data_IF_283661886196
#
_entry.id   IF_283661886196
#
_cell.length_a   1.000
_cell.length_b   1.000
_cell.length_c   1.000
_cell.angle_alpha   90.00
_cell.angle_beta   90.00
_cell.angle_gamma   90.00
#
_symmetry.space_group_name_H-M   'P 1'
#
loop_
_entity.id
_entity.type
_entity.pdbx_description
1 polymer ?
#
# COMPACT_ATOMS: atom_id res chain seq x y z
N UNK A 1 2.60 -2.49 16.94
CA UNK A 1 2.40 -4.23 16.71
C UNK A 1 3.16 -4.68 16.89
N UNK A 2 4.23 -4.37 17.47
CA UNK A 2 5.18 -5.37 17.92
C UNK A 2 5.25 -6.73 18.47
N UNK A 3 4.14 -7.15 19.03
CA UNK A 3 3.46 -8.35 19.78
C UNK A 3 3.39 -9.54 18.73
N UNK A 4 3.36 -9.24 17.56
CA UNK A 4 2.37 -9.69 16.36
C UNK A 4 4.01 -10.78 15.97
N UNK A 5 4.99 -10.32 16.06
CA UNK A 5 6.13 -11.37 15.30
C UNK A 5 6.53 -12.46 15.71
N UNK A 6 6.26 -12.59 16.92
CA UNK A 6 6.86 -13.91 17.25
C UNK A 6 5.68 -15.42 16.89
N UNK A 7 4.28 -14.58 16.97
CA UNK A 7 3.59 -15.56 17.15
C UNK A 7 2.82 -15.64 15.52
N UNK A 8 3.12 -15.16 14.66
CA UNK A 8 3.24 -14.51 13.16
C UNK A 8 4.04 -15.93 13.06
N UNK A 9 5.27 -15.85 13.66
CA UNK A 9 6.58 -16.64 12.72
C UNK A 9 6.23 -18.09 13.77
N UNK A 10 5.37 -18.48 14.59
CA UNK A 10 4.71 -19.71 15.08
C UNK A 10 3.62 -20.15 14.47
N UNK A 11 2.75 -19.04 13.75
CA UNK A 11 1.74 -19.45 12.80
C UNK A 11 1.85 -19.86 11.34
N UNK A 12 3.06 -19.55 11.15
CA UNK A 12 3.80 -19.82 10.04
C UNK A 12 5.10 -20.92 9.50
N UNK A 13 4.99 -21.47 10.82
CA UNK A 13 6.25 -22.09 11.10
C UNK A 13 6.32 -23.13 9.92
N UNK A 14 7.69 -23.31 9.64
CA UNK A 14 8.15 -24.33 8.69
C UNK A 14 8.78 -23.62 7.17
N UNK A 15 7.69 -22.03 7.53
CA UNK A 15 7.83 -21.53 6.03
C UNK A 15 9.65 -20.71 6.01
N UNK A 16 10.21 -20.55 4.94
CA UNK A 16 11.70 -20.06 4.68
C UNK A 16 11.41 -18.80 5.70
N UNK A 17 10.39 -17.98 5.28
CA UNK A 17 10.18 -16.59 5.99
C UNK A 17 10.28 -16.51 7.44
N UNK A 18 9.40 -17.49 7.79
CA UNK A 18 9.65 -17.82 9.40
C UNK A 18 10.63 -17.48 10.18
N UNK A 19 11.30 -19.00 9.63
CA UNK A 19 12.86 -19.03 9.98
C UNK A 19 13.34 -17.49 10.02
N UNK A 20 13.87 -16.53 8.87
CA UNK A 20 14.42 -15.93 9.12
C UNK A 20 13.98 -14.92 9.76
N UNK A 21 12.75 -14.81 10.13
CA UNK A 21 12.05 -13.39 10.74
C UNK A 21 12.01 -13.82 12.40
N UNK A 22 12.47 -15.45 12.97
CA UNK A 22 12.49 -15.83 14.39
C UNK A 22 14.14 -15.59 14.05
N UNK A 23 14.93 -15.53 13.31
CA UNK A 23 16.03 -15.50 13.67
C UNK A 23 16.36 -14.19 14.17
N UNK A 24 15.66 -12.88 13.86
CA UNK A 24 15.71 -11.51 14.10
C UNK A 24 15.09 -10.82 15.39
N UNK A 25 15.26 -12.08 16.00
CA UNK A 25 14.62 -11.58 17.69
C UNK A 25 14.42 -10.47 18.09
N UNK A 26 13.66 -9.46 18.48
CA UNK A 26 13.91 -8.08 19.14
C UNK A 26 12.98 -8.30 20.72
N UNK A 27 13.50 -7.96 21.69
CA UNK A 27 12.95 -7.89 22.70
C UNK A 27 11.41 -7.14 22.94
N UNK A 28 10.32 -7.76 23.38
CA UNK A 28 9.54 -6.63 23.77
C UNK A 28 9.92 -5.17 24.71
N UNK A 29 9.14 -4.36 24.78
CA UNK A 29 9.89 -3.17 24.84
C UNK A 29 9.20 -2.72 26.04
N UNK A 30 8.02 -2.97 26.75
CA UNK A 30 7.37 -3.28 27.62
C UNK A 30 6.93 -4.41 28.59
N UNK A 31 6.69 -4.21 29.67
CA UNK A 31 6.71 -5.92 30.32
C UNK A 31 6.01 -6.94 29.62
N UNK A 32 4.50 -6.19 29.88
CA UNK A 32 3.79 -7.06 29.19
C UNK A 32 3.72 -8.23 27.98
N UNK A 33 4.42 -7.34 27.26
CA UNK A 33 4.85 -8.43 25.70
C UNK A 33 6.38 -8.88 26.51
N UNK A 34 6.75 -8.64 27.08
CA UNK A 34 8.75 -9.37 27.84
C UNK A 34 7.86 -10.77 28.45
N UNK A 35 6.99 -10.70 29.48
CA UNK A 35 6.22 -11.13 29.81
C UNK A 35 5.66 -12.73 28.65
N UNK A 36 4.93 -12.46 27.61
CA UNK A 36 4.27 -12.95 26.12
C UNK A 36 5.73 -13.61 25.43
N UNK A 37 6.78 -12.61 25.32
CA UNK A 37 8.02 -13.67 24.67
C UNK A 37 8.66 -14.45 25.75
N UNK A 38 8.71 -14.38 26.76
CA UNK A 38 8.92 -15.38 27.82
C UNK A 38 8.23 -16.50 27.62
N UNK A 39 6.79 -16.63 28.01
CA UNK A 39 5.62 -17.83 27.93
C UNK A 39 5.60 -18.31 26.62
N UNK A 40 6.45 -17.77 25.56
CA UNK A 40 6.27 -18.41 23.96
C UNK A 40 7.84 -18.48 23.41
N UNK A 41 8.75 -18.55 24.41
CA UNK A 41 10.28 -18.46 23.76
C UNK A 41 10.45 -19.27 23.82
N UNK A 42 10.96 -19.95 22.32
CA UNK A 42 10.78 -21.40 21.50
C UNK A 42 13.08 -21.13 21.52
N UNK A 43 13.84 -22.24 20.94
CA UNK A 43 14.74 -21.88 20.46
C UNK A 43 14.75 -21.19 19.13
N UNK A 44 15.76 -20.12 18.40
CA UNK A 44 15.21 -19.65 17.30
C UNK A 44 15.78 -21.16 16.22
N UNK A 45 15.51 -21.05 14.80
CA UNK A 45 15.93 -22.12 13.99
C UNK A 45 17.06 -21.05 13.47
N UNK A 46 17.89 -22.28 12.41
CA UNK A 46 19.01 -21.55 12.38
C UNK A 46 18.83 -20.45 10.80
N UNK A 47 19.77 -19.06 10.70
CA UNK A 47 19.21 -18.39 9.63
C UNK A 47 20.04 -18.95 8.50
N UNK A 48 18.07 -18.89 7.55
CA UNK A 48 18.32 -18.72 6.40
C UNK A 48 19.21 -17.53 5.60
N UNK A 49 19.84 -18.21 3.89
CA UNK A 49 20.69 -17.11 3.08
C UNK A 49 19.61 -16.17 2.56
N UNK A 50 19.59 -14.95 2.91
CA UNK A 50 18.75 -14.33 2.47
C UNK A 50 18.26 -14.25 0.91
N UNK A 51 20.02 -14.14 0.42
CA UNK A 51 20.06 -14.02 -1.18
C UNK A 51 19.36 -15.28 -1.83
N UNK A 52 18.98 -16.05 -1.52
CA UNK A 52 18.36 -17.25 -2.06
C UNK A 52 17.04 -17.15 -2.31
N UNK A 53 16.32 -16.02 -1.70
CA UNK A 53 15.15 -15.76 -1.20
C UNK A 53 14.50 -14.70 -2.63
N UNK A 54 13.37 -15.33 -3.22
CA UNK A 54 12.60 -14.34 -4.27
C UNK A 54 12.70 -12.84 -4.37
N UNK A 55 13.29 -11.81 -5.47
CA UNK A 55 13.15 -10.70 -5.10
C UNK A 55 11.59 -9.98 -5.11
N UNK A 56 10.97 -10.73 -5.47
CA UNK A 56 9.05 -9.91 -5.39
C UNK A 56 8.23 -10.76 -4.60
N UNK A 57 7.15 -10.27 -3.72
CA UNK A 57 6.08 -10.73 -3.63
C UNK A 57 5.33 -10.37 -3.63
N UNK A 58 4.07 -10.94 -4.44
CA UNK A 58 2.48 -10.27 -4.61
C UNK A 58 1.71 -11.44 -3.53
N UNK A 59 1.62 -9.76 -2.32
CA UNK A 59 0.18 -10.06 -1.99
C UNK A 59 -1.05 -10.16 -2.65
N UNK A 60 -1.64 -10.96 -3.39
CA UNK A 60 -2.73 -10.98 -4.26
C UNK A 60 -4.03 -10.30 -3.11
N UNK A 61 -4.43 -11.27 -1.90
CA UNK A 61 -5.05 -10.94 -1.22
C UNK A 61 -5.48 -9.37 -0.52
N UNK A 62 -4.50 -8.64 -0.66
CA UNK A 62 -4.08 -6.85 -0.39
C UNK A 62 -3.67 -6.20 -1.58
N UNK A 63 -3.84 -7.25 -3.02
CA UNK A 63 -3.39 -6.31 -3.98
C UNK A 63 -2.34 -5.11 -3.83
N UNK A 64 -1.01 -6.12 -3.16
CA UNK A 64 0.25 -5.09 -2.89
C UNK A 64 1.42 -6.05 -3.56
N UNK A 65 1.92 -5.35 -4.20
CA UNK A 65 3.85 -6.15 -4.62
C UNK A 65 5.20 -5.10 -3.77
N UNK A 66 6.24 -6.11 -3.53
CA UNK A 66 6.98 -5.78 -2.79
C UNK A 66 8.34 -6.18 -4.05
N UNK A 67 9.39 -5.54 -4.23
CA UNK A 67 10.19 -5.82 -5.17
C UNK A 67 11.00 -5.29 -4.80
N UNK A 68 12.70 -5.99 -4.84
CA UNK A 68 13.86 -5.51 -4.39
C UNK A 68 14.84 -5.58 -5.57
N UNK A 69 16.13 -5.05 -5.45
CA UNK A 69 16.91 -5.47 -6.73
C UNK A 69 17.67 -6.40 -6.04
N UNK A 70 18.35 -6.64 -4.56
CA UNK A 70 19.02 -7.75 -4.25
C UNK A 70 18.77 -7.45 -2.71
N UNK A 71 19.54 -8.34 -2.24
CA UNK A 71 19.14 -8.47 -0.40
C UNK A 71 20.27 -7.59 0.65
N UNK A 72 21.51 -6.65 -0.06
CA UNK A 72 22.31 -6.44 -0.18
C UNK A 72 21.94 -4.73 0.80
N UNK A 73 22.74 -4.43 1.66
CA UNK A 73 21.85 -2.81 2.94
C UNK A 73 21.37 -2.06 1.67
N UNK A 74 21.91 -1.76 0.53
CA UNK A 74 21.79 -0.54 0.06
C UNK A 74 21.00 -1.13 -1.32
N UNK A 75 20.25 -2.46 -1.31
CA UNK A 75 18.95 -2.78 -2.04
C UNK A 75 18.02 -1.68 -2.64
N UNK A 76 17.63 -1.54 -4.13
CA UNK A 76 16.88 -0.49 -4.30
C UNK A 76 15.42 -1.67 -4.30
N UNK A 77 14.24 -0.94 -3.03
CA UNK A 77 12.81 -1.66 -2.99
C UNK A 77 12.08 -1.03 -3.54
N UNK A 78 10.79 -1.73 -3.93
CA UNK A 78 9.66 -0.85 -4.63
C UNK A 78 8.50 -1.64 -4.03
N UNK A 79 7.77 -0.71 -3.75
CA UNK A 79 6.58 -1.51 -3.03
C UNK A 79 5.46 -0.32 -4.23
N UNK A 80 4.27 -1.41 -4.73
CA UNK A 80 3.48 -1.00 -5.27
C UNK A 80 1.98 -1.70 -5.09
N UNK A 81 0.85 -0.78 -5.24
CA UNK A 81 -0.45 -1.84 -4.23
C UNK A 81 -1.73 -1.04 -5.38
N UNK A 82 -2.52 -2.30 -5.75
CA UNK A 82 -3.67 -1.49 -6.59
C UNK A 82 -4.62 -3.05 -6.12
N UNK A 83 -5.25 -2.54 -5.25
CA UNK A 83 -6.07 -3.08 -4.20
C UNK A 83 -7.84 -3.37 -3.74
N UNK A 84 -8.16 -4.11 -3.54
CA UNK A 84 -9.76 -3.78 -2.77
C UNK A 84 -9.56 -2.57 -1.03
N UNK A 85 -10.79 -2.24 -1.21
CA UNK A 85 -10.97 -1.35 0.17
C UNK A 85 -11.37 -2.32 1.41
N UNK A 86 -10.39 -2.87 2.30
CA UNK A 86 -10.50 -3.59 3.57
C UNK A 86 -11.16 -2.61 4.43
N UNK A 87 -10.85 -1.74 4.86
CA UNK A 87 -10.84 -1.08 6.24
C UNK A 87 -10.58 -0.25 6.57
N UNK A 88 -11.08 0.78 7.61
CA UNK A 88 -10.73 1.94 8.31
C UNK A 88 -9.19 2.69 7.92
N UNK A 89 -8.15 2.01 8.46
CA UNK A 89 -6.71 2.60 8.26
C UNK A 89 -6.30 3.01 7.08
N UNK A 90 -7.08 2.35 5.89
CA UNK A 90 -6.11 2.47 4.84
C UNK A 90 -6.47 3.42 4.27
N UNK A 91 -5.31 4.08 3.28
CA UNK A 91 -5.43 5.30 2.66
C UNK A 91 -5.99 5.13 0.97
N UNK A 92 -6.67 6.13 0.28
CA UNK A 92 -7.02 6.49 -1.27
C UNK A 92 -5.76 6.41 -1.75
N UNK A 93 -4.94 5.05 -2.15
CA UNK A 93 -3.95 5.10 -2.96
C UNK A 93 -3.70 4.30 -3.54
N UNK A 94 -4.97 3.51 -4.41
CA UNK A 94 -4.93 2.81 -5.21
C UNK A 94 -3.64 3.02 -6.68
N UNK A 95 -2.84 2.27 -6.72
CA UNK A 95 -2.07 2.67 -7.75
C UNK A 95 -0.46 3.30 -7.10
N UNK A 96 -0.61 3.32 -6.19
CA UNK A 96 0.33 3.88 -5.61
C UNK A 96 1.77 3.43 -5.41
N UNK A 97 2.77 4.21 -5.74
CA UNK A 97 4.00 3.56 -5.52
C UNK A 97 5.45 3.84 -4.55
N UNK A 98 5.93 3.24 -3.81
CA UNK A 98 7.35 3.87 -3.16
C UNK A 98 8.34 2.98 -3.44
N UNK A 99 9.56 3.96 -3.33
CA UNK A 99 11.28 3.43 -3.69
C UNK A 99 12.03 3.90 -2.34
N UNK A 100 12.55 2.87 -2.02
CA UNK A 100 13.42 3.58 -1.00
C UNK A 100 14.81 2.63 -1.66
N UNK A 101 15.81 3.52 -1.77
CA UNK A 101 17.81 2.92 -1.47
C UNK A 101 18.33 3.96 -0.93
N UNK A 102 19.05 3.00 0.14
CA UNK A 102 19.64 4.21 1.29
C UNK A 102 18.82 4.61 2.27
N UNK A 103 17.41 5.60 1.94
CA UNK A 103 17.30 6.37 2.24
C UNK A 103 15.54 6.54 1.42
N UNK A 104 14.53 6.78 1.93
CA UNK A 104 13.44 6.79 1.18
C UNK A 104 13.47 7.71 0.32
N UNK A 105 12.78 7.78 -1.29
CA UNK A 105 13.32 8.24 -2.27
C UNK A 105 11.53 9.06 -2.89
N UNK A 106 10.72 7.89 -2.99
CA UNK A 106 9.77 7.95 -3.11
C UNK A 106 8.93 7.46 -2.27
N UNK A 107 7.84 8.45 -1.53
CA UNK A 107 7.21 7.78 -0.33
C UNK A 107 5.98 8.43 0.18
N UNK A 108 5.56 7.96 0.41
CA UNK A 108 3.92 9.14 0.99
C UNK A 108 4.53 9.68 1.77
N UNK A 109 3.82 10.86 1.60
CA UNK A 109 3.38 12.07 2.46
C UNK A 109 2.65 12.52 3.91
N UNK A 110 2.88 13.11 4.60
CA UNK A 110 2.40 13.49 5.86
C UNK A 110 2.50 12.25 7.06
N UNK A 111 2.04 13.06 8.13
CA UNK A 111 2.35 12.34 9.50
C UNK A 111 1.23 11.85 9.73
N UNK A 112 0.55 10.79 11.05
CA UNK A 112 -0.51 10.16 11.31
C UNK A 112 -0.39 11.40 13.41
N UNK A 113 -0.85 12.24 13.37
CA UNK A 113 -1.06 12.75 14.49
C UNK A 113 -2.49 12.33 15.24
N UNK A 114 -3.53 12.66 14.53
CA UNK A 114 -5.43 12.27 15.21
C UNK A 114 -6.28 11.72 13.91
N UNK A 115 -6.78 11.06 14.55
CA UNK A 115 -8.03 10.01 13.39
C UNK A 115 -8.63 11.20 12.42
N UNK A 116 -9.15 12.17 12.43
CA UNK A 116 -9.84 12.89 11.75
C UNK A 116 -9.73 14.50 11.98
N UNK A 117 -8.19 14.77 12.14
CA UNK A 117 -7.50 16.28 12.20
C UNK A 117 -7.97 16.90 10.46
N UNK A 118 -7.78 18.24 10.40
CA UNK A 118 -7.38 18.84 9.29
C UNK A 118 -6.61 18.25 8.09
N UNK A 119 -5.16 17.67 9.04
CA UNK A 119 -4.45 17.42 8.33
C UNK A 119 -4.70 15.73 7.74
N UNK A 120 -5.06 15.14 8.35
CA UNK A 120 -5.79 13.52 8.36
C UNK A 120 -6.23 13.63 7.20
N UNK A 121 -7.53 14.09 7.09
CA UNK A 121 -8.95 14.28 6.19
C UNK A 121 -8.54 14.63 4.88
N UNK A 122 -7.94 15.91 4.52
CA UNK A 122 -7.48 16.43 4.05
C UNK A 122 -6.12 16.68 3.23
N UNK A 123 -5.09 15.40 3.77
CA UNK A 123 -4.16 15.22 3.13
C UNK A 123 -3.47 13.67 3.34
N UNK A 124 -3.17 13.24 4.85
CA UNK A 124 -2.25 11.78 4.72
C UNK A 124 -3.67 10.70 4.25
N UNK A 125 -4.89 10.35 4.53
CA UNK A 125 -5.45 9.35 4.11
C UNK A 125 -6.02 9.64 2.09
N UNK A 126 -5.71 10.98 1.66
CA UNK A 126 -6.10 11.46 0.47
C UNK A 126 -5.21 10.82 -0.60
N UNK A 127 -5.50 10.88 -1.67
CA UNK A 127 -4.64 10.88 -3.08
C UNK A 127 -3.48 11.44 -3.15
N UNK A 128 -3.54 13.09 -2.58
CA UNK A 128 -2.70 13.86 -3.29
C UNK A 128 -1.73 13.62 -2.06
N UNK A 129 -1.37 12.88 -1.03
CA UNK A 129 -0.38 12.68 0.03
C UNK A 129 0.66 11.06 -0.79
N UNK A 130 -0.21 10.72 -1.74
CA UNK A 130 0.88 9.86 -2.57
C UNK A 130 0.93 9.74 -3.47
N UNK A 131 2.25 8.65 -4.57
CA UNK A 131 2.52 8.85 -5.78
C UNK A 131 1.72 8.81 -6.78
N UNK A 132 0.61 9.19 -6.87
CA UNK A 132 -0.83 8.62 -7.51
C UNK A 132 -0.69 9.64 -9.05
N UNK A 133 -2.12 9.05 -9.23
CA UNK A 133 -2.75 10.28 -10.52
C UNK A 133 -3.82 11.31 -9.57
N UNK A 134 -4.02 12.14 -10.04
CA UNK A 134 -5.05 12.94 -9.75
C UNK A 134 -5.43 13.50 -10.95
N UNK A 135 -7.24 13.45 -10.91
CA UNK A 135 -7.88 13.89 -11.91
C UNK A 135 -8.70 15.07 -11.68
N UNK A 136 -8.95 16.61 -11.74
CA UNK A 136 -9.65 17.64 -10.60
C UNK A 136 -11.03 17.64 -11.89
N UNK A 137 -12.30 17.33 -10.99
CA UNK A 137 -13.17 18.32 -11.50
C UNK A 137 -14.41 18.61 -10.69
N UNK A 138 -14.42 19.85 -10.77
CA UNK A 138 -14.62 21.24 -9.77
C UNK A 138 -15.80 21.03 -8.75
N UNK A 139 -17.16 20.57 -9.69
CA UNK A 139 -17.79 19.85 -8.69
C UNK A 139 -17.75 18.52 -7.69
N UNK A 140 -16.72 18.19 -7.70
CA UNK A 140 -16.53 16.55 -7.12
C UNK A 140 -16.23 16.95 -5.70
N UNK A 141 -17.38 16.11 -4.90
CA UNK A 141 -17.39 16.21 -3.46
C UNK A 141 -17.32 15.39 -2.75
N UNK A 142 -16.07 15.24 -1.48
CA UNK A 142 -16.25 13.78 -0.65
C UNK A 142 -17.15 13.80 0.21
N UNK A 143 -17.40 12.31 0.70
CA UNK A 143 -18.37 11.83 2.09
C UNK A 143 -17.78 10.92 2.83
N UNK A 144 -18.22 11.16 3.74
CA UNK A 144 -17.87 9.98 4.97
C UNK A 144 -15.87 9.34 4.83
N UNK A 145 -15.83 10.21 4.43
CA UNK A 145 -13.82 10.07 4.75
C UNK A 145 -12.93 10.75 6.06
N UNK A 146 -13.52 9.28 6.78
CA UNK A 146 -12.93 9.22 8.28
C UNK A 146 -13.32 10.20 8.99
N UNK A 147 -14.80 11.44 8.53
CA UNK A 147 -14.14 12.92 9.20
C UNK A 147 -15.96 13.16 10.15
N UNK A 148 -15.31 12.57 11.61
CA UNK A 148 -16.66 12.45 12.37
C UNK A 148 -16.95 13.69 12.86
N UNK A 149 -16.30 15.04 12.49
CA UNK A 149 -16.46 16.07 13.03
C UNK A 149 -16.99 17.44 12.31
N UNK A 150 -16.75 16.89 11.01
CA UNK A 150 -17.96 17.37 10.19
C UNK A 150 -17.19 18.71 9.57
N UNK A 151 -15.58 18.39 9.10
CA UNK A 151 -14.74 19.47 8.72
C UNK A 151 -14.90 19.49 7.47
N UNK A 152 -14.85 20.71 7.04
CA UNK A 152 -15.07 21.17 5.49
C UNK A 152 -13.48 19.97 4.73
N UNK A 153 -13.91 19.70 3.51
CA UNK A 153 -12.98 18.67 3.25
C UNK A 153 -12.64 19.19 1.23
N UNK A 154 -11.64 19.25 1.40
CA UNK A 154 -10.93 19.42 0.02
C UNK A 154 -10.92 18.70 -1.12
N UNK A 155 -11.40 19.17 -2.11
CA UNK A 155 -11.16 18.72 -3.77
C UNK A 155 -9.84 18.48 -4.27
N UNK A 156 -8.95 17.55 -3.71
CA UNK A 156 -7.99 17.07 -4.32
C UNK A 156 -7.64 16.47 -5.60
N UNK A 157 -8.63 16.17 -6.39
CA UNK A 157 -8.77 15.53 -7.53
C UNK A 157 -8.63 14.05 -7.14
N UNK A 158 -8.57 13.48 -5.78
CA UNK A 158 -8.15 12.32 -5.95
C UNK A 158 -9.10 10.86 -6.02
N UNK A 159 -9.11 9.98 -4.82
CA UNK A 159 -9.76 8.86 -5.05
C UNK A 159 -11.13 8.88 -4.74
N UNK A 160 -12.16 7.68 -4.12
CA UNK A 160 -13.26 7.27 -3.50
C UNK A 160 -13.91 8.52 -2.99
N UNK A 161 -14.83 9.38 -3.63
CA UNK A 161 -15.75 10.01 -2.70
C UNK A 161 -16.61 9.82 -1.31
N UNK A 162 -16.77 8.30 -1.69
CA UNK A 162 -17.74 8.13 -0.48
C UNK A 162 -17.34 6.66 0.40
N UNK A 163 -16.56 6.47 1.69
CA UNK A 163 -16.03 5.49 2.16
C UNK A 163 -17.03 5.03 3.71
N UNK A 164 -17.49 3.39 3.35
CA UNK A 164 -17.91 2.97 4.70
C UNK A 164 -16.44 1.53 5.14
N UNK A 165 -17.16 1.28 6.17
CA UNK A 165 -16.46 -0.08 6.86
C UNK A 165 -17.57 -0.94 6.92
N UNK A 166 -17.17 -2.34 7.37
CA UNK A 166 -18.00 -3.45 7.41
C UNK A 166 -16.82 -4.26 8.74
N UNK A 167 -17.77 -4.67 9.54
CA UNK A 167 -17.10 -5.64 10.97
C UNK A 167 -16.96 -6.21 10.54
N UNK A 168 -17.53 -7.45 9.69
CA UNK A 168 -16.97 -8.98 9.04
C UNK A 168 -16.41 -9.16 7.70
N UNK A 169 -16.01 -10.39 7.52
CA UNK A 169 -15.42 -10.86 6.13
C UNK A 169 -16.66 -10.98 5.10
N UNK A 170 -18.08 -11.70 5.96
CA UNK A 170 -18.78 -11.67 4.90
C UNK A 170 -19.86 -10.67 4.70
N UNK A 171 -19.86 -9.45 5.63
CA UNK A 171 -21.08 -7.97 5.42
C UNK A 171 -19.47 -7.39 4.25
N UNK A 172 -18.32 -8.05 3.91
CA UNK A 172 -17.72 -7.07 3.23
C UNK A 172 -18.14 -7.70 1.84
N UNK A 173 -17.63 -8.62 1.79
CA UNK A 173 -18.07 -9.92 0.71
C UNK A 173 -19.51 -9.44 0.10
N UNK A 174 -20.49 -9.34 0.67
CA UNK A 174 -21.96 -8.84 0.55
C UNK A 174 -21.83 -7.21 -0.68
N UNK A 175 -20.95 -6.57 -0.43
CA UNK A 175 -20.65 -5.13 -0.68
C UNK A 175 -19.51 -4.92 -1.33
N UNK A 176 -18.73 -6.30 -1.98
CA UNK A 176 -17.20 -6.45 -2.59
C UNK A 176 -17.15 -5.54 -3.76
N UNK A 177 -18.35 -5.09 -4.61
CA UNK A 177 -18.18 -4.17 -5.95
C UNK A 177 -18.27 -2.54 -4.97
N UNK A 178 -18.81 -2.26 -4.39
CA UNK A 178 -18.61 -1.41 -3.52
C UNK A 178 -17.38 -0.91 -2.92
N UNK A 179 -16.53 -1.52 -2.09
CA UNK A 179 -15.12 -1.34 -1.81
C UNK A 179 -13.73 -2.20 -3.23
N UNK A 180 -14.37 -2.29 -4.33
CA UNK A 180 -13.60 -2.21 -4.94
C UNK A 180 -12.59 -0.85 -5.66
N UNK A 181 -11.69 -1.08 -5.71
CA UNK A 181 -10.72 0.24 -5.92
C UNK A 181 -9.67 0.13 -7.16
N UNK A 182 -8.80 -1.17 -6.86
CA UNK A 182 -8.15 -1.66 -7.63
C UNK A 182 -8.10 -2.79 -8.24
N UNK A 183 -7.17 -3.42 -8.87
CA UNK A 183 -6.91 -4.77 -8.96
C UNK A 183 -5.76 -4.56 -9.81
N UNK A 184 -4.60 -5.62 -9.22
CA UNK A 184 -3.25 -6.04 -10.04
C UNK A 184 -3.58 -7.34 -11.41
N UNK A 185 -3.96 -6.92 -12.11
CA UNK A 185 -4.12 -7.00 -13.70
C UNK A 185 -3.13 -7.90 -14.44
N UNK A 186 -1.67 -7.47 -13.93
CA UNK A 186 -0.55 -8.34 -14.39
C UNK A 186 0.83 -8.67 -13.25
N UNK A 187 1.06 -9.28 -13.30
CA UNK A 187 2.31 -9.57 -12.34
C UNK A 187 3.51 -10.68 -12.37
N UNK A 188 4.68 -9.98 -12.92
CA UNK A 188 5.87 -10.84 -13.65
C UNK A 188 7.24 -10.56 -12.97
N UNK A 189 7.72 -11.59 -12.51
CA UNK A 189 9.48 -11.49 -11.59
C UNK A 189 10.31 -12.85 -12.58
N UNK A 190 11.09 -12.02 -12.96
CA UNK A 190 11.84 -12.51 -13.75
C UNK A 190 13.60 -12.07 -12.94
N UNK A 191 14.60 -12.92 -13.01
CA UNK A 191 16.04 -12.44 -12.72
C UNK A 191 15.99 -10.95 -12.88
N UNK A 192 16.34 -10.69 -14.25
CA UNK A 192 16.74 -9.08 -14.41
C UNK A 192 15.24 -8.45 -14.39
N UNK A 193 14.02 -8.54 -14.27
CA UNK A 193 13.10 -7.81 -14.14
C UNK A 193 11.76 -7.40 -13.41
N UNK A 194 11.08 -7.01 -12.39
CA UNK A 194 10.21 -7.28 -12.39
C UNK A 194 8.53 -6.19 -12.96
N UNK A 195 7.71 -7.11 -13.69
CA UNK A 195 6.83 -5.86 -13.91
C UNK A 195 5.08 -5.89 -13.38
N UNK A 196 4.54 -4.89 -12.94
CA UNK A 196 3.30 -5.27 -12.03
C UNK A 196 2.34 -4.14 -13.28
N UNK A 197 1.08 -4.31 -13.50
CA UNK A 197 0.23 -3.50 -13.91
C UNK A 197 -1.21 -3.23 -13.11
N UNK A 198 -1.54 -2.19 -12.73
CA UNK A 198 -2.57 -2.47 -11.66
C UNK A 198 -3.63 -1.43 -12.51
N UNK A 199 -5.14 -1.73 -12.57
CA UNK A 199 -6.35 -0.97 -12.77
C UNK A 199 -6.93 -0.53 -11.36
N UNK A 200 -6.38 0.76 -11.85
CA UNK A 200 -7.19 1.67 -10.59
C UNK A 200 -7.99 2.63 -10.47
N UNK A 201 -9.21 2.33 -12.20
CA UNK A 201 -10.03 3.11 -12.50
C UNK A 201 -11.13 2.85 -11.51
N UNK A 202 -11.87 1.81 -10.92
CA UNK A 202 -12.80 1.89 -10.00
C UNK A 202 -12.29 2.40 -8.95
N UNK A 203 -10.94 3.10 -8.81
CA UNK A 203 -10.89 4.16 -7.12
C UNK A 203 -11.30 5.71 -7.26
N UNK A 204 -11.76 6.18 -8.67
CA UNK A 204 -12.19 7.32 -9.08
C UNK A 204 -13.64 7.81 -9.46
N UNK A 205 -14.68 8.37 -9.54
CA UNK A 205 -15.72 8.68 -9.55
C UNK A 205 -16.24 8.39 -11.42
N UNK A 206 -17.03 7.33 -11.46
CA UNK A 206 -17.37 7.40 -12.72
C UNK A 206 -17.25 8.28 -13.52
N UNK A 207 -17.81 9.28 -13.11
CA UNK A 207 -18.36 10.97 -13.89
C UNK A 207 -17.04 11.45 -14.07
N UNK A 208 -15.76 11.28 -13.44
CA UNK A 208 -14.15 11.60 -13.56
C UNK A 208 -13.64 11.14 -14.44
N UNK A 209 -13.43 9.52 -14.12
CA UNK A 209 -12.09 8.91 -14.65
C UNK A 209 -13.25 8.03 -15.17
N UNK A 210 -12.61 7.37 -16.86
CA UNK A 210 -13.16 6.09 -17.48
C UNK A 210 -12.09 5.45 -17.67
N UNK A 211 -10.68 5.36 -16.85
CA UNK A 211 -9.63 4.36 -17.65
C UNK A 211 -8.62 5.22 -16.41
N UNK A 212 -8.07 4.40 -15.90
CA UNK A 212 -6.62 4.64 -14.83
C UNK A 212 -5.82 3.50 -14.76
N UNK A 213 -5.19 3.24 -16.09
CA UNK A 213 -3.85 1.72 -15.41
C UNK A 213 -2.69 2.21 -15.47
N UNK A 214 -2.07 1.82 -14.26
CA UNK A 214 -0.57 2.09 -14.43
C UNK A 214 0.20 1.02 -14.04
N UNK A 215 1.27 1.33 -14.98
CA UNK A 215 2.37 -0.32 -15.26
C UNK A 215 3.85 0.48 -14.65
N UNK A 216 4.37 -0.27 -13.97
CA UNK A 216 5.42 -0.65 -13.34
C UNK A 216 6.68 -1.57 -13.59
N UNK A 217 7.57 -1.22 -14.29
CA UNK A 217 8.90 -2.11 -14.87
C UNK A 217 9.71 -2.05 -14.03
N UNK A 218 10.50 -2.74 -12.88
CA UNK A 218 12.29 -2.59 -12.35
C UNK A 218 13.07 -3.31 -12.75
N UNK A 219 13.59 -2.95 -13.65
CA UNK A 219 14.43 -3.11 -14.53
C UNK A 219 15.81 -3.22 -13.17
N UNK A 220 16.11 -4.24 -12.82
CA UNK A 220 17.41 -4.45 -11.73
C UNK A 220 18.69 -4.19 -12.09
N UNK A 221 19.30 -3.68 -11.21
CA UNK A 221 19.16 -3.60 -9.91
C UNK A 221 18.40 -2.21 -9.16
N UNK A 222 18.41 -1.18 -9.99
CA UNK A 222 17.42 0.32 -9.61
C UNK A 222 16.92 1.08 -10.49
N UNK A 223 16.71 0.68 -11.94
CA UNK A 223 15.73 1.57 -12.74
C UNK A 223 14.36 1.42 -12.44
N UNK A 224 13.49 2.20 -12.31
CA UNK A 224 12.20 2.08 -12.88
C UNK A 224 11.56 2.71 -13.30
N UNK A 225 10.68 2.12 -14.37
CA UNK A 225 9.80 2.62 -15.39
C UNK A 225 8.08 2.97 -14.96
N UNK A 226 7.90 4.08 -15.01
CA UNK A 226 6.36 3.92 -14.59
C UNK A 226 5.30 4.50 -16.21
N UNK A 227 4.59 3.55 -16.50
CA UNK A 227 4.03 4.10 -17.58
C UNK A 227 2.02 4.18 -17.56
N UNK A 228 1.53 5.66 -17.09
CA UNK A 228 0.36 5.52 -16.55
C UNK A 228 -0.61 5.86 -18.22
N UNK A 229 -2.05 5.00 -18.07
CA UNK A 229 -2.99 5.38 -18.88
C UNK A 229 -3.78 5.86 -18.26
N UNK A 230 -4.75 7.33 -18.62
CA UNK A 230 -5.51 7.95 -17.95
C UNK A 230 -6.63 8.89 -18.94
N UNK A 231 -7.59 8.40 -18.78
CA UNK A 231 -8.54 8.78 -19.37
C UNK A 231 -9.80 9.62 -18.54
N UNK A 232 -9.85 10.74 -19.06
CA UNK A 232 -10.93 11.31 -18.13
C UNK A 232 -12.13 11.14 -18.93
N UNK A 233 -13.01 11.25 -18.12
CA UNK A 233 -14.43 11.65 -18.92
C UNK A 233 -15.15 12.78 -19.64
N UNK A 234 -14.04 13.73 -19.36
CA UNK A 234 -13.80 14.82 -19.98
C UNK A 234 -12.76 15.11 -20.30
N UNK A 235 -12.25 16.20 -21.41
CA UNK A 235 -11.07 16.08 -21.98
C UNK A 235 -10.70 17.35 -21.21
N UNK A 236 -11.24 18.29 -20.59
CA UNK A 236 -10.61 19.58 -19.99
C UNK A 236 -10.20 19.15 -18.49
N UNK A 237 -11.03 17.58 -17.82
CA UNK A 237 -10.19 17.68 -16.75
C UNK A 237 -8.96 17.73 -16.25
N UNK A 238 -8.44 18.35 -15.93
CA UNK A 238 -6.65 18.54 -14.88
C UNK A 238 -6.24 17.48 -14.61
N UNK A 239 -5.13 16.79 -15.34
CA UNK A 239 -4.56 15.34 -14.85
C UNK A 239 -3.62 15.82 -14.06
N UNK A 240 -2.59 15.10 -12.62
CA UNK A 240 -1.64 15.73 -11.96
C UNK A 240 -0.99 14.34 -12.11
N UNK A 241 0.27 13.86 -12.27
CA UNK A 241 1.28 13.22 -11.91
C UNK A 241 1.82 13.12 -10.41
N UNK A 242 1.93 12.60 -9.21
CA UNK A 242 2.37 13.16 -8.35
C UNK A 242 3.74 12.30 -7.70
N UNK A 243 4.79 12.66 -7.00
CA UNK A 243 6.14 12.42 -6.70
C UNK A 243 6.63 13.16 -5.53
N UNK A 244 6.01 12.24 -4.51
CA UNK A 244 6.66 12.99 -3.33
C UNK A 244 7.89 12.89 -2.82
N UNK A 245 8.87 13.41 -2.71
CA UNK A 245 10.64 12.73 -2.00
C UNK A 245 10.51 13.63 -0.56
N UNK A 246 11.50 12.32 -0.32
CA UNK A 246 12.15 13.27 1.01
C UNK A 246 13.40 13.40 0.98
#
# INVERSE_FOLDING_TARGET
PRLMRNVIAQYFRGSELSRFVSARRRRGTHAQTRLFDFLHEEAPDEPLDVRTFPLAHHAAGIGKVFARGDWTDDATWLRFECGHWWNQHQHFEAGNFEIFRYEPLAAESGEYTDWDSPHAVNWLIRTVAHNCILVHQDDETWRNVRNRQGRPLANDGGQANDVFYRHTLEEWEREREHFERGTIIACENRPDFMHVAGDCTRAYAKSKVSLCLRQVVFLRPHTIVILDRVTSVRPEYEKTWLLHCY
#
